data_IF_082971954036
#
_entry.id   IF_082971954036
#
_cell.length_a   1.000
_cell.length_b   1.000
_cell.length_c   1.000
_cell.angle_alpha   90.00
_cell.angle_beta   90.00
_cell.angle_gamma   90.00
#
_symmetry.space_group_name_H-M   'P 1'
#
loop_
_entity.id
_entity.type
_entity.pdbx_description
1 polymer ?
#
# COMPACT_ATOMS: atom_id res chain seq x y z
N UNK A 1 18.15 -28.17 -32.64
CA UNK A 1 18.01 -26.87 -31.66
C UNK A 1 16.84 -26.19 -30.90
N UNK A 2 16.13 -25.87 -32.33
CA UNK A 2 14.79 -25.27 -32.94
C UNK A 2 13.60 -25.61 -31.99
N UNK A 3 13.44 -27.46 -32.40
CA UNK A 3 12.34 -28.27 -31.82
C UNK A 3 12.22 -28.19 -30.02
N UNK A 4 13.47 -27.89 -29.09
CA UNK A 4 13.40 -27.69 -27.82
C UNK A 4 12.29 -26.44 -27.13
N UNK A 5 12.55 -25.62 -28.18
CA UNK A 5 12.71 -23.91 -27.85
C UNK A 5 10.78 -24.26 -27.90
N UNK A 6 10.41 -24.44 -29.13
CA UNK A 6 8.42 -24.91 -29.27
C UNK A 6 7.88 -25.76 -28.04
N UNK A 7 8.29 -26.79 -27.89
CA UNK A 7 7.83 -27.29 -26.73
C UNK A 7 7.87 -26.77 -25.47
N UNK A 8 8.99 -25.59 -24.96
CA UNK A 8 8.79 -25.17 -23.75
C UNK A 8 7.84 -23.85 -23.88
N UNK A 9 7.74 -23.05 -24.93
CA UNK A 9 7.18 -22.09 -25.14
C UNK A 9 5.72 -22.40 -24.95
N UNK A 10 5.40 -24.02 -25.49
CA UNK A 10 4.08 -24.18 -25.28
C UNK A 10 3.35 -24.57 -23.75
N UNK A 11 4.18 -25.24 -23.11
CA UNK A 11 4.83 -25.25 -21.99
C UNK A 11 4.13 -24.34 -20.71
N UNK A 12 5.07 -23.25 -21.46
CA UNK A 12 4.79 -21.72 -20.49
C UNK A 12 3.96 -21.19 -20.90
N UNK A 13 3.02 -21.33 -21.75
CA UNK A 13 1.66 -20.65 -22.68
C UNK A 13 0.61 -21.52 -22.35
N UNK A 14 0.80 -22.76 -21.18
CA UNK A 14 0.10 -23.79 -20.57
C UNK A 14 0.26 -23.16 -19.69
N UNK A 15 0.86 -22.84 -18.72
CA UNK A 15 0.99 -22.65 -16.90
C UNK A 15 0.47 -21.23 -17.39
N UNK A 16 0.79 -20.61 -18.10
CA UNK A 16 0.62 -19.00 -18.35
C UNK A 16 -1.67 -19.28 -18.51
N UNK A 17 -2.07 -19.85 -19.00
CA UNK A 17 -3.25 -20.16 -19.45
C UNK A 17 -4.07 -21.27 -17.65
N UNK A 18 -3.49 -21.98 -17.49
CA UNK A 18 -4.00 -22.94 -16.02
C UNK A 18 -4.23 -21.36 -14.87
N UNK A 19 -3.22 -20.59 -15.46
CA UNK A 19 -3.22 -19.16 -14.04
C UNK A 19 -4.26 -18.02 -14.69
N UNK A 20 -4.66 -18.20 -16.00
CA UNK A 20 -5.77 -17.11 -16.49
C UNK A 20 -7.39 -17.57 -15.78
N UNK A 21 -7.14 -17.24 -14.47
CA UNK A 21 -8.94 -17.52 -14.12
C UNK A 21 -9.50 -16.51 -14.88
N UNK A 22 -10.60 -17.71 -15.50
CA UNK A 22 -11.51 -17.62 -16.38
C UNK A 22 -12.72 -16.90 -15.62
N UNK A 23 -12.96 -16.85 -14.80
CA UNK A 23 -14.15 -16.27 -14.04
C UNK A 23 -13.87 -14.94 -13.84
N UNK A 24 -14.28 -13.53 -14.60
CA UNK A 24 -14.15 -12.38 -14.09
C UNK A 24 -14.80 -12.19 -12.61
N UNK A 25 -16.10 -12.59 -12.28
CA UNK A 25 -16.16 -12.74 -11.12
C UNK A 25 -14.94 -12.80 -9.89
N UNK A 26 -14.69 -14.27 -9.82
CA UNK A 26 -13.49 -13.98 -9.29
C UNK A 26 -12.27 -13.35 -9.21
N UNK A 27 -12.23 -12.76 -10.16
CA UNK A 27 -10.65 -12.06 -10.34
C UNK A 27 -11.01 -10.62 -9.92
N UNK A 28 -12.78 -10.35 -10.00
CA UNK A 28 -12.86 -9.02 -9.23
C UNK A 28 -12.84 -9.35 -7.98
N UNK A 29 -13.48 -10.07 -7.35
CA UNK A 29 -13.55 -10.67 -6.18
C UNK A 29 -12.01 -10.23 -5.40
N UNK A 30 -11.41 -10.84 -5.72
CA UNK A 30 -9.71 -11.04 -5.62
C UNK A 30 -9.28 -9.84 -5.39
N UNK A 31 -9.24 -8.77 -6.11
CA UNK A 31 -9.20 -7.91 -6.65
C UNK A 31 -9.60 -6.80 -5.55
N UNK A 32 -11.23 -6.74 -5.40
CA UNK A 32 -11.13 -6.11 -4.36
C UNK A 32 -11.33 -6.39 -2.58
N UNK A 33 -10.92 -7.43 -2.52
CA UNK A 33 -10.24 -8.10 -1.07
C UNK A 33 -8.76 -8.21 -1.02
N UNK A 34 -7.56 -7.84 -1.79
CA UNK A 34 -6.53 -7.48 -1.62
C UNK A 34 -6.57 -6.35 -1.52
N UNK A 35 -7.36 -4.85 -2.00
CA UNK A 35 -7.33 -3.50 -1.50
C UNK A 35 -8.23 -3.74 -0.37
N UNK A 36 -9.26 -3.91 0.24
CA UNK A 36 -9.64 -3.77 1.38
C UNK A 36 -9.04 -4.49 2.59
N UNK A 37 -7.89 -5.64 2.16
CA UNK A 37 -6.72 -5.83 3.17
C UNK A 37 -5.53 -5.21 3.32
N UNK A 38 -5.12 -4.84 2.32
CA UNK A 38 -3.99 -3.26 2.57
C UNK A 38 -4.67 -2.13 3.03
N UNK A 39 -5.50 -1.77 2.92
CA UNK A 39 -6.49 -0.92 3.25
C UNK A 39 -6.89 -0.92 4.83
N UNK A 40 -7.06 -2.65 5.22
CA UNK A 40 -7.51 -2.38 6.70
C UNK A 40 -6.36 -1.86 7.66
N UNK A 41 -5.23 -1.93 7.41
CA UNK A 41 -3.79 -1.42 8.27
C UNK A 41 -3.97 -0.16 8.27
N UNK A 42 -3.84 0.78 7.10
CA UNK A 42 -3.97 1.73 7.09
C UNK A 42 -5.64 2.37 8.26
N UNK A 43 -6.77 2.41 8.26
CA UNK A 43 -7.79 2.99 8.21
C UNK A 43 -7.79 2.50 10.20
N UNK A 44 -7.82 1.18 10.15
CA UNK A 44 -7.00 1.12 11.78
C UNK A 44 -5.85 1.77 12.66
N UNK A 45 -5.14 2.80 11.74
CA UNK A 45 -4.44 3.98 12.50
C UNK A 45 -4.99 4.91 12.41
N UNK A 46 -6.09 5.22 11.63
CA UNK A 46 -6.53 6.42 11.54
C UNK A 46 -7.00 6.64 13.56
N UNK A 47 -7.93 6.07 13.91
CA UNK A 47 -8.63 6.49 15.19
C UNK A 47 -7.72 6.28 16.98
N UNK A 48 -6.49 5.73 16.28
CA UNK A 48 -5.42 6.34 17.04
C UNK A 48 -4.98 7.38 16.96
N UNK A 49 -4.93 7.76 16.00
CA UNK A 49 -4.10 9.22 15.56
C UNK A 49 -5.13 10.07 16.05
N UNK A 50 -6.13 10.31 16.08
CA UNK A 50 -7.22 11.20 15.76
C UNK A 50 -7.53 11.29 17.59
N UNK A 51 -7.57 9.96 18.08
CA UNK A 51 -7.91 10.02 19.61
C UNK A 51 -6.29 10.17 20.72
N UNK A 52 -5.61 9.90 20.23
CA UNK A 52 -4.42 9.67 21.14
C UNK A 52 -3.09 11.30 20.34
N UNK A 53 -4.10 12.44 19.46
CA UNK A 53 -3.16 13.14 18.88
C UNK A 53 -2.24 14.17 19.95
N UNK A 54 -2.41 14.39 20.74
CA UNK A 54 -1.71 15.24 21.85
C UNK A 54 -0.38 14.30 21.62
N UNK A 55 -0.70 13.09 22.41
CA UNK A 55 0.49 12.33 22.76
C UNK A 55 1.37 11.89 21.40
N UNK A 56 0.80 11.91 19.89
CA UNK A 56 0.90 11.55 18.86
C UNK A 56 1.82 12.58 18.46
N UNK A 57 1.59 13.70 18.69
CA UNK A 57 2.19 14.96 18.10
C UNK A 57 3.87 14.92 19.14
N UNK A 58 3.78 14.82 20.68
CA UNK A 58 4.63 14.97 21.45
C UNK A 58 5.65 13.84 20.52
N UNK A 59 5.42 12.66 20.57
CA UNK A 59 5.93 11.38 19.95
C UNK A 59 6.75 11.87 18.59
N UNK A 60 6.27 12.46 18.01
CA UNK A 60 6.38 13.05 16.65
C UNK A 60 8.44 14.08 16.72
N UNK A 61 7.68 15.14 17.99
CA UNK A 61 8.52 16.38 18.60
C UNK A 61 9.42 15.15 18.77
N UNK A 62 9.40 14.32 19.60
CA UNK A 62 10.74 13.65 20.36
C UNK A 62 11.82 13.02 18.80
N UNK A 63 11.54 13.01 18.03
CA UNK A 63 11.99 12.93 17.06
C UNK A 63 13.19 13.99 16.56
N UNK A 64 13.02 14.99 17.34
CA UNK A 64 13.42 16.27 16.79
C UNK A 64 12.60 17.37 15.71
N UNK A 65 11.12 17.22 15.29
CA UNK A 65 10.51 17.79 14.99
C UNK A 65 10.08 19.09 15.68
N UNK A 66 9.69 19.97 15.12
CA UNK A 66 9.07 21.10 16.26
C UNK A 66 7.59 20.61 16.37
N UNK A 67 6.98 21.17 17.42
CA UNK A 67 5.56 21.09 18.01
C UNK A 67 4.58 21.12 16.71
N UNK A 68 4.78 22.73 16.37
CA UNK A 68 3.90 23.16 15.18
C UNK A 68 3.71 22.24 13.75
N UNK A 69 5.14 21.98 13.77
CA UNK A 69 5.44 21.30 12.26
C UNK A 69 4.93 19.84 12.44
N UNK A 70 5.19 19.11 13.53
CA UNK A 70 4.16 17.62 14.31
C UNK A 70 3.07 17.64 14.21
N UNK A 71 2.21 18.82 14.53
CA UNK A 71 0.90 18.89 14.62
C UNK A 71 0.28 18.99 12.87
N UNK A 72 0.58 19.42 11.94
CA UNK A 72 0.57 20.24 10.57
C UNK A 72 0.96 18.19 9.76
N UNK A 73 2.29 17.68 10.28
CA UNK A 73 2.39 16.31 9.79
C UNK A 73 1.14 15.26 10.43
N UNK A 74 1.24 15.58 11.20
CA UNK A 74 -0.32 14.46 11.88
C UNK A 74 -1.17 14.57 11.43
N UNK A 75 -2.05 15.68 11.27
CA UNK A 75 -3.31 15.97 10.26
C UNK A 75 -3.54 15.91 8.79
N UNK A 76 -1.89 16.15 8.19
CA UNK A 76 -1.70 15.67 6.77
C UNK A 76 -1.27 13.80 6.46
N UNK A 77 -0.81 13.45 7.58
CA UNK A 77 -1.21 12.02 7.89
C UNK A 77 -2.69 11.12 7.87
N UNK A 78 -3.04 11.96 8.72
CA UNK A 78 -4.52 11.48 8.91
C UNK A 78 -5.48 11.68 7.47
N UNK A 79 -5.16 12.98 6.79
CA UNK A 79 -6.08 13.02 5.50
C UNK A 79 -5.31 12.13 4.44
N UNK A 80 -3.95 12.08 4.22
CA UNK A 80 -3.36 10.90 3.53
C UNK A 80 -4.31 9.15 3.65
N UNK A 81 -4.24 9.26 5.03
CA UNK A 81 -4.53 7.95 5.22
C UNK A 81 -6.19 7.86 4.77
N UNK A 82 -7.32 9.19 5.02
CA UNK A 82 -8.42 8.38 4.95
C UNK A 82 -8.69 9.02 3.41
N UNK A 83 -8.53 9.47 2.91
CA UNK A 83 -8.39 10.04 1.07
C UNK A 83 -7.70 8.59 0.44
N UNK A 84 -6.70 8.12 0.58
CA UNK A 84 -5.97 7.03 -0.20
C UNK A 84 -6.43 6.08 0.52
N UNK A 85 -7.05 5.82 1.62
CA UNK A 85 -8.10 3.86 1.64
C UNK A 85 -9.00 4.32 1.05
N UNK A 86 -9.84 5.29 0.82
CA UNK A 86 -11.41 5.51 0.21
C UNK A 86 -10.80 5.37 -1.56
N UNK A 87 -10.20 6.20 -2.14
CA UNK A 87 -9.41 6.09 -3.39
C UNK A 87 -9.06 4.61 -3.89
N UNK A 88 -8.07 3.84 -2.65
CA UNK A 88 -8.10 2.68 -3.24
C UNK A 88 -8.90 1.53 -2.80
N UNK A 89 -9.70 2.03 -2.17
CA UNK A 89 -11.07 0.87 -2.25
C UNK A 89 -11.62 1.12 -3.37
N UNK A 90 -12.52 1.94 -3.08
CA UNK A 90 -13.78 2.54 -3.97
C UNK A 90 -13.54 3.11 -5.44
N UNK A 91 -11.75 3.58 -5.62
CA UNK A 91 -11.63 4.81 -6.72
C UNK A 91 -11.57 4.10 -8.04
N UNK A 92 -12.27 4.64 -8.84
CA UNK A 92 -11.93 4.02 -10.57
C UNK A 92 -10.65 4.34 -10.60
N UNK A 93 -9.51 5.32 -10.39
CA UNK A 93 -8.20 5.38 -10.38
C UNK A 93 -7.74 4.83 -8.87
N UNK A 94 -7.17 3.44 -8.66
CA UNK A 94 -6.65 3.16 -7.72
C UNK A 94 -4.91 3.79 -7.64
N UNK A 95 -4.58 4.24 -8.39
CA UNK A 95 -2.84 5.14 -8.64
C UNK A 95 -2.96 5.96 -7.45
N UNK A 96 -3.73 7.15 -7.92
CA UNK A 96 -4.40 7.75 -7.01
C UNK A 96 -4.77 7.71 -5.19
N UNK A 97 -5.17 6.42 -4.72
CA UNK A 97 -5.42 6.06 -3.34
C UNK A 97 -3.84 5.87 -2.93
N UNK A 98 -3.08 4.69 -3.84
CA UNK A 98 -1.98 4.01 -3.74
C UNK A 98 -0.56 5.15 -3.71
N UNK A 99 -0.39 6.04 -3.82
CA UNK A 99 0.34 7.81 -3.97
C UNK A 99 0.02 7.97 -2.79
N UNK A 100 -1.48 8.30 -2.22
CA UNK A 100 -1.82 8.78 -0.92
C UNK A 100 -0.96 8.29 0.62
N UNK A 101 -1.20 6.87 -0.27
CA UNK A 101 -0.81 6.14 0.89
C UNK A 101 0.75 5.69 1.03
N UNK A 102 1.73 5.90 -0.32
CA UNK A 102 3.22 5.45 -0.34
C UNK A 102 3.16 7.17 -0.02
N UNK A 103 2.85 8.19 -0.26
CA UNK A 103 3.21 9.29 0.32
C UNK A 103 3.37 9.34 2.07
N UNK A 104 2.12 9.14 2.43
CA UNK A 104 2.37 8.48 4.05
C UNK A 104 3.26 7.47 4.52
N UNK A 105 3.35 6.33 3.93
CA UNK A 105 4.03 5.15 4.64
C UNK A 105 5.58 5.41 4.13
N UNK A 106 6.16 5.61 3.19
CA UNK A 106 7.26 6.09 3.03
C UNK A 106 7.98 7.15 4.19
N UNK A 107 7.75 8.74 4.32
CA UNK A 107 8.13 9.30 5.47
C UNK A 107 8.47 8.82 6.48
N UNK A 108 7.31 8.16 6.58
CA UNK A 108 6.43 7.53 8.46
C UNK A 108 7.69 5.85 8.53
N UNK A 109 7.74 5.21 7.63
CA UNK A 109 8.61 4.10 7.51
C UNK A 109 10.61 4.78 8.22
N UNK A 110 11.08 5.74 7.12
CA UNK A 110 12.39 6.37 7.66
C UNK A 110 12.00 6.84 8.74
N UNK A 111 10.98 8.01 9.62
CA UNK A 111 11.68 8.24 10.29
C UNK A 111 11.65 8.06 11.67
N UNK A 112 10.61 6.68 12.01
CA UNK A 112 9.67 6.05 13.25
C UNK A 112 10.25 4.26 13.33
N UNK A 113 10.78 3.90 12.37
CA UNK A 113 11.56 2.39 11.82
C UNK A 113 12.55 2.11 11.75
N UNK A 114 13.05 3.10 11.01
CA UNK A 114 14.92 3.06 10.49
C UNK A 114 15.59 3.85 11.95
N UNK A 115 15.58 4.53 12.40
CA UNK A 115 15.50 5.28 13.99
C UNK A 115 14.89 5.16 14.32
N UNK A 116 14.99 4.51 15.87
CA UNK A 116 15.80 2.81 15.89
C UNK A 116 15.51 2.37 15.00
N UNK A 117 15.97 1.14 14.63
CA UNK A 117 16.01 0.10 13.45
C UNK A 117 14.74 -0.95 14.86
N UNK A 118 13.58 -0.96 13.88
CA UNK A 118 12.57 -2.29 14.39
C UNK A 118 12.54 -2.89 12.95
N UNK A 119 13.47 -4.33 13.02
CA UNK A 119 13.45 -4.94 11.56
C UNK A 119 12.12 -5.23 11.24
N UNK A 120 11.31 -6.27 12.29
CA UNK A 120 10.17 -6.21 12.00
C UNK A 120 9.37 -5.37 11.10
N UNK A 121 9.04 -4.09 11.52
CA UNK A 121 8.11 -3.11 11.19
C UNK A 121 8.74 -2.32 9.94
N UNK A 122 9.73 -2.51 9.63
CA UNK A 122 10.75 -2.00 8.39
C UNK A 122 10.26 -3.15 7.53
N UNK A 123 10.43 -4.45 7.50
CA UNK A 123 9.71 -5.34 6.63
C UNK A 123 8.53 -5.58 6.12
N UNK A 124 7.65 -5.21 7.27
CA UNK A 124 6.20 -5.17 7.44
C UNK A 124 5.78 -3.81 5.96
N UNK A 125 6.18 -2.94 6.43
CA UNK A 125 6.19 -1.71 6.14
C UNK A 125 6.74 -1.76 4.26
N UNK A 126 8.00 -2.46 4.02
CA UNK A 126 8.25 -2.48 2.81
C UNK A 126 7.64 -3.13 1.84
N UNK A 127 6.85 -4.58 2.56
CA UNK A 127 5.62 -5.23 1.61
C UNK A 127 4.92 -4.58 1.45
N UNK A 128 3.97 -3.92 2.49
CA UNK A 128 3.31 -3.00 1.74
C UNK A 128 3.79 -1.62 0.41
N UNK A 129 4.67 -1.06 0.88
CA UNK A 129 5.26 -0.32 0.12
C UNK A 129 5.15 -0.94 -1.12
N UNK A 130 6.11 -2.28 -1.49
CA UNK A 130 5.60 -3.11 -2.40
C UNK A 130 4.49 -3.61 -3.25
N UNK A 131 3.55 -3.50 -2.38
CA UNK A 131 2.24 -3.89 -2.78
C UNK A 131 1.60 -2.78 -3.48
N UNK A 132 1.80 -1.38 -3.00
CA UNK A 132 1.08 -0.36 -3.62
C UNK A 132 1.61 0.26 -4.42
N UNK A 133 3.10 -0.21 -4.90
CA UNK A 133 3.74 0.04 -6.14
C UNK A 133 3.07 -0.67 -7.12
N UNK A 134 3.00 -1.49 -7.01
CA UNK A 134 2.57 -3.05 -8.02
C UNK A 134 1.35 -2.53 -8.41
N UNK A 135 0.35 -1.85 -7.27
CA UNK A 135 -0.82 -1.58 -7.65
C UNK A 135 -0.79 -0.25 -9.20
N UNK A 136 -0.45 0.55 -8.18
CA UNK A 136 0.40 1.93 -8.93
C UNK A 136 0.97 2.41 -10.54
N UNK A 137 1.41 0.86 -10.70
CA UNK A 137 2.07 0.44 -11.87
C UNK A 137 1.23 -0.18 -12.61
N UNK A 138 -0.15 -1.04 -12.08
CA UNK A 138 -0.68 -1.95 -12.95
C UNK A 138 -1.54 -0.78 -14.22
N UNK A 139 -1.88 -1.03 -15.14
CA UNK A 139 -2.06 -0.79 -16.41
C UNK A 139 -3.28 -0.66 -16.15
N UNK A 140 -4.20 0.58 -16.31
CA UNK A 140 -5.60 0.36 -16.16
C UNK A 140 -6.33 -0.47 -17.50
N UNK A 141 -5.63 -1.29 -18.19
CA UNK A 141 -5.44 -1.60 -19.32
C UNK A 141 -7.12 -3.64 -19.25
N UNK A 142 -6.87 -3.60 -18.12
CA UNK A 142 -7.84 -4.65 -17.61
C UNK A 142 -9.27 -4.24 -16.88
N UNK A 143 -9.54 -2.76 -17.14
CA UNK A 143 -10.69 -2.83 -17.08
C UNK A 143 -11.78 -3.03 -18.43
#
# INVERSE_FOLDING_TARGET
MLFLNLKNKKIYLRCMKIFSFKNKFIYTFLDFFARVSISAIFITAIPDKVNNFAKTVEYISSKGIPDPIASILLIGSVVCLTLGSGFFIFGENQKIGAAFLLLFLIPTTIIFHVFPFHLKSVLINLGLIGGLIITALRDSKYK
#
